data_IF_944990058444
#
_entry.id   IF_944990058444
#
_cell.length_a   1.000
_cell.length_b   1.000
_cell.length_c   1.000
_cell.angle_alpha   90.00
_cell.angle_beta   90.00
_cell.angle_gamma   90.00
#
_symmetry.space_group_name_H-M   'P 1'
#
loop_
_entity.id
_entity.type
_entity.pdbx_description
1 polymer ?
#
# COMPACT_ATOMS: atom_id res chain seq x y z
N UNK A 1 -54.92 20.08 18.36
CA UNK A 1 -54.34 19.28 18.40
C UNK A 1 -53.61 19.38 16.35
N UNK A 2 -52.25 18.93 16.45
CA UNK A 2 -51.18 18.21 16.76
C UNK A 2 -51.23 17.38 14.90
N UNK A 3 -50.20 17.52 14.16
CA UNK A 3 -48.83 17.12 14.26
C UNK A 3 -48.59 18.31 13.21
N UNK A 4 -46.95 18.62 13.15
CA UNK A 4 -45.91 17.60 13.67
C UNK A 4 -45.55 16.48 12.38
N UNK A 5 -45.27 17.56 11.49
CA UNK A 5 -44.19 16.88 10.20
C UNK A 5 -42.79 17.26 10.25
N UNK A 6 -42.24 15.63 11.21
CA UNK A 6 -41.09 15.22 11.33
C UNK A 6 -40.14 15.34 9.87
N UNK A 7 -39.17 16.20 9.77
CA UNK A 7 -37.90 16.20 8.76
C UNK A 7 -37.14 14.89 8.91
N UNK A 8 -37.50 14.03 8.02
CA UNK A 8 -36.48 12.71 7.46
C UNK A 8 -35.23 13.20 7.26
N UNK A 9 -34.31 12.99 8.58
CA UNK A 9 -32.71 13.40 8.21
C UNK A 9 -32.68 12.02 7.56
N UNK A 10 -32.27 12.33 6.08
CA UNK A 10 -31.64 11.12 5.49
C UNK A 10 -29.93 10.98 6.34
N UNK A 11 -29.82 9.83 6.37
CA UNK A 11 -28.48 9.34 7.31
C UNK A 11 -28.15 8.97 5.81
N UNK A 12 -27.23 10.07 5.18
CA UNK A 12 -26.48 9.63 4.23
C UNK A 12 -25.05 9.64 4.55
N UNK A 13 -23.86 8.14 4.69
CA UNK A 13 -22.85 8.33 5.01
C UNK A 13 -21.86 9.20 4.67
N UNK A 14 -21.85 9.95 5.86
CA UNK A 14 -20.33 10.24 6.38
C UNK A 14 -19.81 9.36 6.25
N UNK A 15 -18.55 8.93 5.44
CA UNK A 15 -17.34 8.53 5.18
C UNK A 15 -16.66 9.67 6.09
N UNK A 16 -16.60 9.44 7.39
CA UNK A 16 -15.86 10.23 8.51
C UNK A 16 -14.71 10.60 7.56
N UNK A 17 -14.44 12.09 7.38
CA UNK A 17 -13.09 12.29 7.30
C UNK A 17 -12.30 12.24 8.76
N UNK A 18 -10.88 11.60 8.19
CA UNK A 18 -10.04 11.19 9.46
C UNK A 18 -9.31 12.08 9.46
N UNK A 19 -9.22 12.35 11.00
CA UNK A 19 -8.56 13.66 11.24
C UNK A 19 -7.03 13.83 10.94
N UNK A 20 -6.48 14.99 10.73
CA UNK A 20 -5.32 14.95 10.75
C UNK A 20 -4.31 14.08 11.62
N UNK A 21 -4.28 14.23 12.59
CA UNK A 21 -4.24 13.71 13.67
C UNK A 21 -4.03 12.39 13.64
N UNK A 22 -5.36 11.46 13.24
CA UNK A 22 -5.70 10.28 13.12
C UNK A 22 -4.63 9.33 12.16
N UNK A 23 -4.65 10.31 10.48
CA UNK A 23 -3.56 9.74 9.37
C UNK A 23 -2.14 9.77 10.08
N UNK A 24 -1.85 10.99 10.81
CA UNK A 24 -0.58 10.77 11.04
C UNK A 24 -0.33 9.48 12.00
N UNK A 25 -1.48 9.01 12.89
CA UNK A 25 -1.35 7.48 13.70
C UNK A 25 -1.33 6.92 12.95
N UNK A 26 -2.42 6.48 11.61
CA UNK A 26 -1.97 5.73 10.71
C UNK A 26 -1.12 5.20 9.83
N UNK A 27 -0.13 6.69 9.44
CA UNK A 27 0.64 6.93 8.81
C UNK A 27 1.60 5.95 9.65
N UNK A 28 2.24 6.24 10.87
CA UNK A 28 2.98 5.45 11.65
C UNK A 28 2.93 4.05 11.76
N UNK A 29 1.58 3.31 11.80
CA UNK A 29 1.29 2.51 11.99
C UNK A 29 1.46 1.67 10.97
N UNK A 30 1.11 2.53 9.40
CA UNK A 30 1.89 1.48 8.47
C UNK A 30 2.73 1.70 8.30
N UNK A 31 3.98 2.46 8.72
CA UNK A 31 5.43 2.09 8.81
C UNK A 31 6.06 1.43 9.56
N UNK A 32 5.01 1.30 10.80
CA UNK A 32 5.63 0.17 12.13
C UNK A 32 4.98 -1.55 10.75
N UNK A 33 3.88 -1.79 10.51
CA UNK A 33 3.66 -2.94 10.22
C UNK A 33 4.60 -3.41 8.95
N UNK A 34 4.86 -2.01 7.93
CA UNK A 34 6.24 -2.32 6.56
C UNK A 34 7.45 -2.61 7.16
N UNK A 35 7.90 -2.35 8.36
CA UNK A 35 9.12 -3.06 8.80
C UNK A 35 9.06 -4.10 9.27
N UNK A 36 7.73 -4.63 9.74
CA UNK A 36 7.25 -6.00 9.71
C UNK A 36 7.24 -6.76 8.50
N UNK A 37 6.74 -6.59 7.78
CA UNK A 37 6.56 -7.11 6.32
C UNK A 37 8.25 -6.84 5.80
N UNK A 38 8.76 -6.10 5.60
CA UNK A 38 10.23 -5.97 5.25
C UNK A 38 11.05 -7.04 5.84
N UNK A 39 11.27 -7.08 7.52
CA UNK A 39 11.92 -8.03 7.92
C UNK A 39 11.47 -9.80 7.79
N UNK A 40 10.23 -9.82 7.34
CA UNK A 40 9.54 -10.96 7.21
C UNK A 40 10.29 -10.99 5.74
N UNK A 41 10.31 -10.28 4.58
CA UNK A 41 10.80 -10.34 3.52
C UNK A 41 12.56 -10.91 3.62
N UNK A 42 12.81 -10.54 4.69
CA UNK A 42 14.48 -10.78 4.50
C UNK A 42 14.12 -12.37 5.54
N UNK A 43 13.99 -12.38 6.63
CA UNK A 43 13.90 -13.90 7.27
C UNK A 43 13.65 -14.92 6.19
N UNK A 44 12.63 -14.65 5.51
CA UNK A 44 11.59 -15.29 4.82
C UNK A 44 12.49 -16.00 3.00
N UNK A 45 13.27 -15.41 2.82
CA UNK A 45 13.96 -15.37 1.76
C UNK A 45 12.46 -14.20 0.65
N UNK A 46 12.05 -13.59 1.14
CA UNK A 46 10.84 -12.89 0.43
C UNK A 46 9.96 -13.72 -0.48
N UNK A 47 9.33 -14.98 0.30
CA UNK A 47 8.58 -15.91 -0.08
C UNK A 47 7.21 -15.11 0.33
N UNK A 48 5.71 -14.90 -0.81
CA UNK A 48 5.14 -13.90 -0.16
C UNK A 48 3.96 -14.88 0.97
N UNK A 49 4.14 -16.20 0.16
CA UNK A 49 2.97 -16.82 0.99
C UNK A 49 3.30 -17.47 2.03
N UNK A 50 4.19 -16.82 2.54
CA UNK A 50 4.57 -17.47 4.09
C UNK A 50 3.55 -17.04 5.41
N UNK A 51 3.19 -17.33 6.17
CA UNK A 51 2.22 -17.07 6.99
C UNK A 51 2.35 -15.75 7.79
N UNK A 52 3.76 -14.98 8.20
CA UNK A 52 4.06 -14.35 8.43
C UNK A 52 4.21 -12.94 7.58
N UNK A 53 3.83 -13.18 6.59
CA UNK A 53 4.01 -11.94 5.21
C UNK A 53 2.66 -12.02 5.21
N UNK A 54 1.61 -13.16 4.91
CA UNK A 54 0.57 -12.84 4.35
C UNK A 54 -0.41 -12.06 6.04
N UNK A 55 -0.33 -12.47 6.75
CA UNK A 55 -0.48 -11.49 7.95
C UNK A 55 -0.31 -10.81 8.15
N UNK A 56 0.76 -9.78 8.27
CA UNK A 56 1.73 -8.24 7.39
C UNK A 56 1.01 -7.97 6.53
N UNK A 57 0.47 -8.67 5.75
CA UNK A 57 -0.10 -7.64 4.16
C UNK A 57 -1.56 -7.47 4.28
N UNK A 58 -2.35 -8.46 5.42
CA UNK A 58 -3.58 -8.46 5.69
C UNK A 58 -3.86 -6.87 6.97
N UNK A 59 -2.62 -7.03 7.54
CA UNK A 59 -3.15 -5.61 8.44
C UNK A 59 -2.94 -4.45 7.92
N UNK A 60 -1.80 -4.49 6.71
CA UNK A 60 -1.27 -2.90 6.04
C UNK A 60 -2.94 -2.60 4.54
N UNK A 61 -3.40 -3.76 4.27
CA UNK A 61 -4.30 -3.27 3.66
C UNK A 61 -5.72 -3.17 4.66
N UNK A 62 -5.82 -3.73 6.44
CA UNK A 62 -6.50 -3.05 6.78
C UNK A 62 -6.52 -1.33 7.46
N UNK A 63 -4.94 -1.00 7.90
CA UNK A 63 -4.71 0.24 7.77
C UNK A 63 -4.57 1.56 6.69
N UNK A 64 -4.82 0.59 5.72
CA UNK A 64 -4.70 1.31 4.22
C UNK A 64 -6.43 1.68 3.82
N UNK A 65 -7.18 1.02 4.27
CA UNK A 65 -8.65 1.41 3.64
C UNK A 65 -9.14 2.06 5.37
N UNK A 66 -8.66 2.60 6.25
CA UNK A 66 -8.53 3.04 7.39
C UNK A 66 -8.02 4.85 6.66
N UNK A 67 -7.06 5.02 6.47
CA UNK A 67 -6.32 6.14 5.78
C UNK A 67 -6.93 6.09 4.18
N UNK A 68 -8.24 6.99 4.25
CA UNK A 68 -8.84 7.74 3.02
C UNK A 68 -7.34 8.17 1.88
N UNK A 69 -7.76 7.84 0.74
CA UNK A 69 -6.52 8.34 0.02
C UNK A 69 -6.47 9.92 -0.13
N UNK A 70 -5.14 10.78 0.06
CA UNK A 70 -5.09 11.85 0.40
C UNK A 70 -4.09 12.07 0.28
N UNK A 71 -3.54 13.74 0.62
CA UNK A 71 -1.49 13.64 0.23
C UNK A 71 -0.42 12.75 1.46
N UNK A 72 -1.16 12.29 2.60
CA UNK A 72 -0.80 11.42 3.03
C UNK A 72 0.14 10.25 2.55
N UNK A 73 -0.49 10.02 1.09
CA UNK A 73 -0.17 8.73 0.39
C UNK A 73 1.37 9.30 -0.17
N UNK A 74 1.94 10.08 -0.11
CA UNK A 74 3.16 10.66 -0.49
C UNK A 74 4.31 10.16 0.74
N UNK A 75 3.57 10.24 2.29
CA UNK A 75 4.57 9.85 2.93
C UNK A 75 4.48 8.30 2.68
N UNK A 76 3.54 7.66 1.82
CA UNK A 76 3.36 5.93 2.52
C UNK A 76 4.14 5.42 0.81
N UNK A 77 4.90 6.17 0.17
CA UNK A 77 4.83 5.65 -1.15
C UNK A 77 5.83 4.30 -1.51
N UNK A 78 6.77 3.90 -0.08
CA UNK A 78 7.51 2.83 0.30
C UNK A 78 6.38 1.52 0.82
N UNK A 79 5.89 1.84 1.75
CA UNK A 79 4.63 0.71 1.97
C UNK A 79 4.13 0.48 0.96
N UNK A 80 3.33 1.21 0.60
CA UNK A 80 2.69 1.29 -0.88
C UNK A 80 3.59 0.08 -1.79
N UNK A 81 4.60 0.80 -2.04
CA UNK A 81 5.52 -0.21 -3.30
C UNK A 81 5.77 -1.64 -2.31
N UNK A 82 6.07 -1.50 -1.33
CA UNK A 82 6.55 -3.03 -0.66
C UNK A 82 5.50 -4.02 -0.99
N UNK A 83 4.00 -3.47 -0.03
CA UNK A 83 2.62 -4.05 -0.35
C UNK A 83 2.75 -4.47 -1.61
N UNK A 84 2.68 -3.94 -2.25
CA UNK A 84 2.48 -4.26 -3.58
C UNK A 84 3.24 -5.45 -4.71
N UNK A 85 4.69 -5.07 -4.44
CA UNK A 85 5.44 -6.65 -4.80
C UNK A 85 5.22 -7.56 -3.93
N UNK A 86 5.06 -7.63 -2.91
CA UNK A 86 4.76 -8.71 -1.77
C UNK A 86 3.47 -9.12 -2.09
N UNK A 87 2.45 -9.07 -2.61
CA UNK A 87 1.46 -9.23 -2.27
C UNK A 87 0.75 -10.41 -3.54
N UNK A 88 0.31 -11.55 -3.21
CA UNK A 88 -0.20 -12.38 -4.57
C UNK A 88 -1.61 -11.76 -5.16
N UNK A 89 -2.36 -11.17 -4.11
CA UNK A 89 -3.74 -10.57 -4.27
C UNK A 89 -4.08 -9.50 -5.63
N UNK A 90 -3.97 -9.78 -6.74
CA UNK A 90 -4.70 -9.19 -8.09
C UNK A 90 -5.07 -7.59 -7.48
N UNK A 91 -6.50 -7.70 -6.96
CA UNK A 91 -6.96 -6.54 -6.41
C UNK A 91 -6.25 -5.34 -5.36
N UNK A 92 -5.26 -6.01 -4.07
CA UNK A 92 -4.51 -5.49 -3.73
C UNK A 92 -3.36 -4.93 -4.57
N UNK A 93 -3.12 -5.48 -5.05
CA UNK A 93 -1.88 -5.00 -6.54
C UNK A 93 -2.44 -3.59 -7.05
N UNK A 94 -3.35 -3.73 -7.41
CA UNK A 94 -4.32 -2.63 -8.25
C UNK A 94 -4.29 -1.41 -7.56
N UNK A 95 -5.37 -1.83 -6.33
CA UNK A 95 -5.97 -0.75 -5.63
C UNK A 95 -4.60 0.35 -5.16
N UNK A 96 -2.97 -0.74 -4.66
CA UNK A 96 -2.24 0.09 -3.92
C UNK A 96 -1.53 1.21 -5.71
N UNK A 97 -1.84 0.32 -6.91
CA UNK A 97 -1.36 1.08 -7.95
C UNK A 97 -1.87 2.70 -8.43
N UNK A 98 -3.25 2.29 -8.21
CA UNK A 98 -4.39 3.15 -7.90
C UNK A 98 -3.80 4.22 -6.94
N UNK A 99 -3.44 4.06 -5.77
CA UNK A 99 -3.20 5.38 -5.40
C UNK A 99 -1.49 5.98 -5.48
N UNK A 100 -1.24 4.89 -5.79
CA UNK A 100 0.41 5.53 -6.64
C UNK A 100 0.00 6.65 -7.56
N UNK A 101 -0.72 6.26 -8.59
CA UNK A 101 -1.27 6.78 -9.68
C UNK A 101 -1.87 8.35 -9.65
N UNK A 102 -2.83 8.64 -8.23
CA UNK A 102 -3.41 9.75 -7.42
C UNK A 102 -2.19 10.46 -6.84
N UNK A 103 -0.95 10.13 -7.00
CA UNK A 103 0.20 11.08 -6.31
C UNK A 103 0.57 12.31 -7.55
N UNK A 104 1.16 13.29 -7.35
CA UNK A 104 1.38 14.29 -8.65
C UNK A 104 3.26 14.08 -8.37
N UNK A 105 3.39 13.91 -9.65
CA UNK A 105 4.91 13.54 -10.08
C UNK A 105 5.60 14.38 -9.80
N UNK A 106 5.53 15.83 -9.23
CA UNK A 106 6.80 16.97 -8.75
C UNK A 106 7.00 16.46 -7.87
N UNK A 107 7.11 14.95 -7.08
CA UNK A 107 8.47 15.04 -6.71
C UNK A 107 8.45 13.25 -6.66
N UNK A 108 9.42 12.41 -7.22
CA UNK A 108 10.01 11.28 -7.45
C UNK A 108 9.65 10.53 -8.86
N UNK A 109 9.46 10.22 -9.20
CA UNK A 109 9.42 9.17 -10.09
C UNK A 109 8.76 8.11 -10.14
N UNK A 110 7.17 8.35 -9.70
CA UNK A 110 6.17 7.36 -9.13
C UNK A 110 5.75 6.16 -10.78
N UNK A 111 6.11 6.62 -11.97
CA UNK A 111 5.76 5.91 -13.49
C UNK A 111 6.79 5.20 -13.08
N UNK A 112 7.89 4.83 -13.02
CA UNK A 112 8.95 3.98 -12.59
C UNK A 112 9.12 3.37 -11.41
N UNK A 113 8.36 3.59 -10.45
CA UNK A 113 7.36 2.99 -8.76
C UNK A 113 6.62 1.68 -9.79
N UNK A 114 5.80 2.40 -10.50
CA UNK A 114 5.08 1.51 -10.97
C UNK A 114 4.93 0.15 -12.14
N UNK A 115 6.11 1.06 -13.10
CA UNK A 115 6.38 0.07 -13.74
C UNK A 115 7.44 -1.21 -13.01
N UNK A 116 8.28 -1.13 -12.45
CA UNK A 116 9.27 -1.33 -11.71
C UNK A 116 8.23 -2.83 -10.48
N UNK A 117 7.00 -2.10 -10.35
CA UNK A 117 6.28 -3.46 -9.25
C UNK A 117 5.82 -4.43 -10.72
N UNK A 118 5.10 -3.75 -11.52
CA UNK A 118 4.41 -4.58 -12.73
C UNK A 118 5.77 -5.65 -13.46
N UNK A 119 7.23 -4.65 -13.22
CA UNK A 119 8.18 -5.63 -14.11
C UNK A 119 8.57 -7.14 -12.77
N UNK A 120 8.40 -6.72 -11.81
CA UNK A 120 8.67 -7.67 -10.30
C UNK A 120 7.56 -8.78 -10.40
N UNK A 121 6.14 -8.48 -10.90
CA UNK A 121 5.12 -9.11 -11.22
C UNK A 121 5.62 -10.35 -12.33
N UNK A 122 5.64 -9.09 -13.30
CA UNK A 122 5.64 -10.30 -14.51
C UNK A 122 7.30 -11.23 -14.68
N UNK A 123 8.29 -11.07 -14.09
CA UNK A 123 9.28 -11.67 -13.87
C UNK A 123 8.56 -12.92 -12.95
N UNK A 124 7.89 -12.36 -11.94
CA UNK A 124 7.64 -14.01 -11.11
C UNK A 124 6.67 -14.79 -11.76
N UNK A 125 5.95 -14.20 -12.64
CA UNK A 125 4.87 -15.29 -13.27
C UNK A 125 5.32 -15.88 -14.76
N UNK A 126 6.47 -15.49 -15.25
CA UNK A 126 7.22 -15.87 -16.26
C UNK A 126 7.70 -17.09 -15.95
N UNK A 127 8.83 -16.99 -14.87
CA UNK A 127 9.61 -17.84 -14.42
C UNK A 127 9.29 -18.96 -13.37
N UNK A 128 8.27 -19.19 -12.65
CA UNK A 128 7.38 -20.50 -13.06
C UNK A 128 6.06 -20.47 -11.82
N UNK A 129 5.06 -19.68 -12.29
CA UNK A 129 3.62 -19.90 -11.70
C UNK A 129 3.47 -19.27 -10.34
N UNK A 130 4.31 -18.25 -9.77
CA UNK A 130 4.50 -17.94 -8.73
C UNK A 130 5.22 -18.08 -7.45
N UNK A 131 5.71 -19.14 -7.61
CA UNK A 131 6.24 -20.32 -6.38
C UNK A 131 7.71 -19.77 -6.39
N UNK A 132 8.06 -18.34 -6.31
CA UNK A 132 9.66 -17.65 -6.38
C UNK A 132 9.88 -16.45 -5.53
N UNK A 133 10.85 -16.57 -4.57
CA UNK A 133 11.13 -15.47 -3.84
C UNK A 133 10.65 -13.90 -4.77
N UNK A 134 10.33 -12.95 -3.79
CA UNK A 134 9.97 -11.46 -4.66
C UNK A 134 11.64 -11.05 -4.67
N UNK A 135 11.77 -10.04 -5.57
CA UNK A 135 13.06 -9.54 -5.84
C UNK A 135 12.64 -8.48 -5.78
N UNK A 136 12.33 -7.93 -5.02
CA UNK A 136 11.89 -6.27 -4.72
C UNK A 136 13.25 -5.80 -4.08
N UNK A 137 13.90 -6.14 -3.22
CA UNK A 137 15.14 -6.07 -3.15
C UNK A 137 16.18 -5.25 -3.82
N UNK A 138 16.51 -6.20 -5.18
CA UNK A 138 17.50 -5.89 -6.18
C UNK A 138 17.02 -4.22 -7.11
N UNK A 139 15.74 -4.19 -7.30
CA UNK A 139 15.02 -3.61 -7.72
C UNK A 139 15.17 -2.18 -6.87
N UNK A 140 14.86 -2.63 -5.37
CA UNK A 140 15.26 -1.13 -4.37
C UNK A 140 16.72 -0.30 -4.69
N UNK A 141 17.38 -1.21 -5.04
CA UNK A 141 19.21 -1.00 -4.81
C UNK A 141 19.68 -0.72 -5.87
N UNK A 142 18.89 -1.05 -6.99
CA UNK A 142 19.46 -0.58 -8.18
C UNK A 142 18.84 0.33 -9.01
N UNK A 143 17.82 1.36 -8.07
CA UNK A 143 17.05 2.25 -8.69
C UNK A 143 16.58 3.42 -7.87
N UNK A 144 16.71 3.09 -6.36
CA UNK A 144 16.05 3.99 -5.44
C UNK A 144 16.72 4.75 -4.44
N UNK A 145 18.81 4.35 -5.02
CA UNK A 145 19.65 4.47 -4.44
C UNK A 145 19.69 6.38 -4.82
N UNK A 146 19.39 6.22 -6.06
CA UNK A 146 19.07 8.07 -6.74
C UNK A 146 18.21 8.82 -6.23
N UNK A 147 16.92 8.15 -5.74
CA UNK A 147 15.73 8.67 -5.12
C UNK A 147 15.34 9.11 -3.50
N UNK A 148 16.55 8.16 -2.62
CA UNK A 148 16.34 8.68 -1.23
C UNK A 148 17.06 9.98 -1.57
N UNK A 149 17.70 10.80 -2.34
CA UNK A 149 18.79 11.38 -1.96
C UNK A 149 17.37 13.06 -1.98
N UNK A 150 16.61 12.89 -1.83
CA UNK A 150 14.95 14.45 -1.63
C UNK A 150 15.09 14.42 -0.22
#
# INVERSE_FOLDING_TARGET
MAAGMAAAASASGVMGLVTREEAHSLVAEIFRETAVLYLNSVLSEAFPGVPETSGSLGKLVHLLNQLSPSDFDRAIVFPLFLMGCMSEDPGWREGVKQRLRFLDDTFGDIARILKQMDDIYEERMTRQHGSHPVQWQEYLRSHWAVSLLL
#
